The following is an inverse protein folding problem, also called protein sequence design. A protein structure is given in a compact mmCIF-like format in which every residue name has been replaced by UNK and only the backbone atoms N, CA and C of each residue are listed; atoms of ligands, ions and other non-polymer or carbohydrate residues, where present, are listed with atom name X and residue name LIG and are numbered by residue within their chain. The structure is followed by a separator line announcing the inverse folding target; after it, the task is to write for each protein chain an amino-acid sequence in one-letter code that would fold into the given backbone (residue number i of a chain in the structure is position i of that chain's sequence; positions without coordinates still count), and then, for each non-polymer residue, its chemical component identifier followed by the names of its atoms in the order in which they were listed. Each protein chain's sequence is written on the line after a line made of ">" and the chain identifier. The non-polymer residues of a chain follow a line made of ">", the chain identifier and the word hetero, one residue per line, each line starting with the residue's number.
data_IF_358465401714
#
_entry.id   IF_358465401714
#
_cell.length_a   1.000
_cell.length_b   1.000
_cell.length_c   1.000
_cell.angle_alpha   90.00
_cell.angle_beta   90.00
_cell.angle_gamma   90.00
#
_symmetry.space_group_name_H-M   'P 1'
#
loop_
_entity.id
_entity.type
_entity.pdbx_description
1 polymer ?
#
# COMPACT_ATOMS: atom_id res chain seq x y z
N UNK A 1 3.89 -20.83 -7.22
CA UNK A 1 2.62 -20.05 -7.28
C UNK A 1 1.57 -20.49 -5.96
N UNK A 2 2.07 -19.60 -4.73
CA UNK A 2 1.08 -19.89 -3.61
C UNK A 2 0.92 -18.86 -2.96
N UNK A 3 2.10 -17.65 -3.16
CA UNK A 3 1.98 -16.32 -2.47
C UNK A 3 0.54 -15.39 -2.68
N UNK A 4 -0.05 -15.43 -3.69
CA UNK A 4 -1.25 -14.82 -4.01
C UNK A 4 -2.42 -14.89 -3.85
N UNK A 5 -2.74 -15.71 -3.26
CA UNK A 5 -3.88 -16.10 -2.96
C UNK A 5 -4.84 -16.01 -1.28
N UNK A 6 -3.02 -15.56 -0.28
CA UNK A 6 -3.97 -15.71 1.07
C UNK A 6 -4.15 -13.79 1.79
N UNK A 7 -4.59 -13.29 0.63
CA UNK A 7 -3.88 -11.46 0.66
C UNK A 7 -5.78 -11.06 0.49
N UNK A 8 -7.23 -11.87 0.18
CA UNK A 8 -7.96 -11.71 0.19
C UNK A 8 -9.01 -11.57 1.05
N UNK A 9 -8.91 -13.02 2.03
CA UNK A 9 -10.30 -12.94 2.53
C UNK A 9 -9.85 -13.92 4.30
N UNK A 10 -10.68 -13.13 5.36
CA UNK A 10 -10.55 -13.27 6.77
C UNK A 10 -9.73 -12.59 7.58
N UNK A 11 -10.70 -12.13 8.77
CA UNK A 11 -10.62 -11.56 10.15
C UNK A 11 -11.30 -10.44 10.25
N UNK A 12 -12.60 -10.35 10.79
CA UNK A 12 -13.56 -9.44 11.20
C UNK A 12 -13.23 -10.23 12.91
N UNK A 13 -13.58 -9.66 14.20
CA UNK A 13 -12.68 -8.58 14.82
C UNK A 13 -12.53 -9.12 16.21
N UNK A 14 -11.06 -8.71 16.70
CA UNK A 14 -11.59 -9.12 18.22
C UNK A 14 -11.78 -8.02 18.99
N UNK A 15 -12.75 -7.44 19.92
CA UNK A 15 -13.35 -7.04 20.79
C UNK A 15 -12.49 -7.71 21.81
N UNK A 16 -11.32 -7.20 22.43
CA UNK A 16 -10.75 -7.21 23.71
C UNK A 16 -10.51 -6.11 24.21
N UNK A 17 -11.95 -6.41 25.60
CA UNK A 17 -11.53 -5.60 27.10
C UNK A 17 -10.67 -5.06 27.47
N UNK A 18 -11.47 -3.11 27.32
CA UNK A 18 -11.12 -1.81 27.98
C UNK A 18 -12.35 -1.02 28.32
N UNK A 19 -13.62 -1.93 28.12
CA UNK A 19 -14.41 -0.93 28.76
C UNK A 19 -16.07 -1.28 29.70
N UNK A 20 -15.74 -2.04 30.58
CA UNK A 20 -16.00 -2.45 31.71
C UNK A 20 -16.17 -2.27 33.06
N UNK A 21 -14.79 -0.47 33.63
CA UNK A 21 -14.50 -0.46 34.11
C UNK A 21 -15.35 0.93 34.82
N UNK A 22 -16.14 1.40 34.01
CA UNK A 22 -17.13 2.75 34.51
C UNK A 22 -18.32 2.64 34.14
N UNK A 23 -18.77 1.70 34.68
CA UNK A 23 -20.04 1.67 35.25
C UNK A 23 -20.83 0.96 36.74
N UNK A 24 -19.88 1.23 37.29
CA UNK A 24 -19.64 0.79 38.92
C UNK A 24 -20.00 2.57 40.16
N UNK A 25 -20.37 3.37 39.46
CA UNK A 25 -20.35 4.38 40.80
C UNK A 25 -21.38 5.12 39.94
N UNK A 26 -23.14 4.98 39.51
CA UNK A 26 -24.19 5.72 39.65
C UNK A 26 -25.26 4.99 40.42
N UNK A 27 -25.13 4.83 41.52
CA UNK A 27 -26.18 4.39 42.20
C UNK A 27 -25.89 4.72 43.99
N UNK A 28 -26.49 5.43 44.28
CA UNK A 28 -27.27 5.62 45.17
C UNK A 28 -27.23 7.41 46.28
N UNK A 29 -28.28 8.33 46.02
CA UNK A 29 -28.04 9.36 45.92
C UNK A 29 -28.00 9.74 48.23
N UNK A 30 -27.47 10.80 48.48
CA UNK A 30 -27.16 10.89 49.80
C UNK A 30 -26.58 13.19 49.74
N UNK A 31 -27.88 13.45 49.61
CA UNK A 31 -28.06 15.17 50.25
C UNK A 31 -26.86 15.74 50.60
N UNK A 32 -26.31 16.88 49.64
CA UNK A 32 -25.65 18.49 50.20
C UNK A 32 -26.30 19.56 50.27
N UNK A 33 -26.30 19.73 51.18
CA UNK A 33 -27.67 21.19 51.39
C UNK A 33 -27.80 22.26 50.51
N UNK A 34 -28.45 22.99 50.37
CA UNK A 34 -28.94 24.35 49.47
C UNK A 34 -27.98 25.74 50.55
N UNK A 35 -27.17 26.10 49.83
CA UNK A 35 -26.49 27.15 50.79
C UNK A 35 -25.69 28.16 49.31
N UNK A 36 -26.79 29.15 49.53
CA UNK A 36 -26.63 30.02 48.24
C UNK A 36 -25.29 30.64 48.04
N UNK A 37 -24.59 30.43 46.40
CA UNK A 37 -23.56 31.08 46.06
C UNK A 37 -24.57 31.81 44.41
N UNK A 38 -24.87 33.30 44.37
CA UNK A 38 -25.11 33.84 43.67
C UNK A 38 -23.66 34.63 42.26
N UNK A 39 -23.71 34.11 41.41
CA UNK A 39 -22.68 34.76 40.96
C UNK A 39 -21.28 34.59 41.26
N UNK A 40 -20.33 33.75 40.14
CA UNK A 40 -19.00 33.93 40.02
C UNK A 40 -18.70 32.46 38.80
N UNK A 41 -19.92 31.83 38.78
CA UNK A 41 -19.21 30.34 37.98
C UNK A 41 -18.52 30.57 36.19
N UNK A 42 -19.08 32.19 35.78
CA UNK A 42 -18.94 32.15 33.85
C UNK A 42 -17.61 32.12 33.58
N UNK A 43 -16.50 32.24 34.25
CA UNK A 43 -15.22 32.65 33.98
C UNK A 43 -14.46 31.23 33.57
N UNK A 44 -14.18 30.19 34.89
CA UNK A 44 -13.55 29.14 34.95
C UNK A 44 -14.13 28.02 34.03
N UNK A 45 -15.72 28.03 33.59
CA UNK A 45 -16.21 27.20 32.81
C UNK A 45 -15.72 27.21 31.26
N UNK A 46 -15.19 28.82 30.64
CA UNK A 46 -15.14 29.03 29.50
C UNK A 46 -14.03 29.11 29.17
N UNK A 47 -12.54 29.07 30.45
CA UNK A 47 -11.20 28.53 30.42
C UNK A 47 -11.14 26.77 29.92
N UNK A 48 -12.26 26.07 30.82
CA UNK A 48 -12.26 24.79 30.57
C UNK A 48 -12.37 24.07 29.15
N UNK A 49 -13.27 24.61 28.86
CA UNK A 49 -14.09 24.04 27.53
C UNK A 49 -13.00 24.60 26.29
N UNK A 50 -11.94 25.60 26.43
CA UNK A 50 -11.12 26.01 25.54
C UNK A 50 -9.97 24.93 25.53
N UNK A 51 -9.50 24.74 26.48
CA UNK A 51 -8.31 23.26 26.81
C UNK A 51 -8.57 22.18 26.77
N UNK A 52 -10.11 21.94 26.66
CA UNK A 52 -10.42 20.45 26.10
C UNK A 52 -10.52 20.65 24.53
N UNK A 53 -11.04 21.85 23.67
CA UNK A 53 -10.95 22.45 22.07
C UNK A 53 -9.13 21.56 21.79
N UNK A 54 -8.19 21.89 22.61
CA UNK A 54 -7.09 21.53 21.75
C UNK A 54 -6.56 19.90 22.34
N UNK A 55 -7.33 19.27 22.91
CA UNK A 55 -6.89 17.72 23.24
C UNK A 55 -7.12 16.80 22.23
N UNK A 56 -8.21 17.38 21.28
CA UNK A 56 -8.80 16.66 20.69
C UNK A 56 -8.10 16.50 18.86
N UNK A 57 -6.95 17.34 18.59
CA UNK A 57 -5.97 17.32 17.74
C UNK A 57 -4.95 16.02 17.52
N UNK A 58 -5.89 14.71 17.95
CA UNK A 58 -4.90 13.58 17.28
C UNK A 58 -4.88 13.56 15.71
N UNK A 59 -2.76 13.55 15.34
CA UNK A 59 -2.99 13.31 14.05
C UNK A 59 -3.59 12.25 13.26
N UNK A 60 -4.11 12.22 12.47
CA UNK A 60 -5.01 11.24 11.44
C UNK A 60 -4.15 10.50 11.39
N UNK A 61 -4.56 9.20 10.74
CA UNK A 61 -3.57 7.53 10.45
C UNK A 61 -3.37 7.96 8.77
N UNK A 62 -3.68 9.05 8.20
CA UNK A 62 -3.13 9.28 6.79
C UNK A 62 -2.28 10.50 7.50
N UNK A 63 -2.16 11.12 8.31
CA UNK A 63 -1.09 12.14 8.27
C UNK A 63 0.05 11.17 9.22
N UNK A 64 0.07 10.32 9.70
CA UNK A 64 1.10 9.25 10.31
C UNK A 64 1.56 8.91 8.98
N UNK A 65 1.32 8.23 8.14
CA UNK A 65 1.38 7.98 6.76
C UNK A 65 2.42 8.74 5.74
N UNK A 66 1.71 9.83 5.80
CA UNK A 66 2.79 11.19 5.01
C UNK A 66 3.82 11.35 4.73
N UNK A 67 4.43 11.01 5.87
CA UNK A 67 6.67 11.08 5.65
C UNK A 67 6.49 9.45 4.47
N UNK A 68 5.95 8.46 4.75
CA UNK A 68 6.09 7.31 3.97
C UNK A 68 5.66 7.61 2.39
N UNK A 69 4.28 8.32 2.44
CA UNK A 69 3.51 8.64 0.89
C UNK A 69 4.77 9.35 0.30
N UNK A 70 5.12 10.23 0.68
CA UNK A 70 6.08 11.37 0.50
C UNK A 70 7.29 10.37 -0.39
N UNK A 71 8.14 9.57 0.40
CA UNK A 71 8.81 8.39 0.29
C UNK A 71 8.32 7.77 -1.21
N UNK A 72 7.58 7.30 -1.18
CA UNK A 72 6.63 6.58 -2.13
C UNK A 72 6.71 7.33 -3.29
N UNK A 73 6.05 8.73 -3.59
CA UNK A 73 6.06 9.29 -4.55
C UNK A 73 7.73 9.88 -4.98
N UNK A 74 8.64 10.36 -4.45
CA UNK A 74 9.95 10.70 -4.54
C UNK A 74 11.08 9.08 -5.45
N UNK A 75 10.85 8.18 -4.75
CA UNK A 75 10.88 6.62 -5.80
C UNK A 75 10.36 6.47 -7.07
N UNK A 76 9.23 7.17 -6.79
CA UNK A 76 7.77 6.58 -8.30
C UNK A 76 8.85 7.68 -9.28
N UNK A 77 8.81 9.15 -9.12
CA UNK A 77 9.07 10.37 -9.66
C UNK A 77 11.17 9.95 -10.37
N UNK A 78 11.62 9.53 -9.70
CA UNK A 78 12.63 8.70 -9.91
C UNK A 78 12.92 7.69 -10.59
N UNK A 79 11.67 7.09 -11.01
CA UNK A 79 11.88 5.49 -11.75
C UNK A 79 12.61 4.56 -10.99
N UNK A 80 12.50 4.45 -9.64
CA UNK A 80 13.00 3.30 -8.74
C UNK A 80 11.48 2.61 -8.62
N UNK A 81 11.17 1.71 -9.51
CA UNK A 81 9.95 1.26 -9.20
C UNK A 81 10.10 0.22 -8.55
N UNK A 82 11.30 -0.80 -8.14
CA UNK A 82 11.00 -1.92 -7.49
C UNK A 82 10.71 -1.43 -5.81
N UNK A 83 11.79 -0.09 -5.41
CA UNK A 83 11.71 0.51 -4.47
C UNK A 83 10.71 0.94 -3.94
N UNK A 84 10.06 1.28 -5.03
CA UNK A 84 8.17 2.13 -5.27
C UNK A 84 7.14 1.07 -4.13
N UNK A 85 7.81 -0.07 -5.21
CA UNK A 85 6.60 -1.41 -4.62
C UNK A 85 6.70 -2.09 -3.46
N UNK A 86 7.85 -1.82 -3.06
CA UNK A 86 8.67 -2.17 -1.92
C UNK A 86 8.41 -1.12 -0.68
N UNK A 87 8.08 0.18 -0.72
CA UNK A 87 7.81 1.06 0.54
C UNK A 87 6.30 1.18 0.33
N UNK A 88 5.39 0.97 -1.00
CA UNK A 88 3.66 0.61 -0.70
C UNK A 88 3.77 -0.65 -0.02
N UNK A 89 4.19 -1.46 0.34
CA UNK A 89 4.36 -2.95 1.24
C UNK A 89 4.76 -2.44 2.39
N UNK A 90 5.66 -1.93 2.66
CA UNK A 90 5.61 -1.29 3.93
C UNK A 90 5.10 -0.31 4.79
N UNK A 91 4.29 0.55 3.42
CA UNK A 91 3.24 1.64 4.40
C UNK A 91 1.80 0.66 4.55
N UNK A 92 1.67 -0.42 3.38
CA UNK A 92 0.53 -1.05 4.24
C UNK A 92 0.25 -2.04 5.34
N UNK A 93 1.89 -2.71 5.43
CA UNK A 93 2.31 -3.20 6.88
C UNK A 93 2.37 -2.07 8.01
N UNK A 94 2.54 -1.13 8.04
CA UNK A 94 2.80 -0.38 8.91
C UNK A 94 1.71 0.58 9.04
N UNK A 95 0.95 1.02 8.40
CA UNK A 95 0.18 2.20 8.21
C UNK A 95 -1.07 1.47 7.53
N UNK A 96 -2.23 0.31 8.84
CA UNK A 96 -3.43 -0.70 7.91
C UNK A 96 -4.74 0.57 7.95
N UNK A 97 -4.13 1.58 8.70
CA UNK A 97 -6.02 2.51 9.13
C UNK A 97 -5.17 4.00 8.07
N UNK A 98 -4.49 4.00 7.26
CA UNK A 98 -4.46 5.21 6.57
C UNK A 98 -4.94 4.65 5.24
N UNK A 99 -6.35 4.94 5.08
CA UNK A 99 -7.31 4.57 4.19
C UNK A 99 -7.09 5.01 2.59
N UNK A 100 -6.52 6.57 2.78
CA UNK A 100 -6.62 7.16 1.67
C UNK A 100 -5.26 7.61 1.43
N UNK A 101 -4.34 7.16 1.72
CA UNK A 101 -2.60 6.87 1.30
C UNK A 101 -2.30 5.51 0.80
N UNK A 102 -3.02 4.67 1.16
CA UNK A 102 -3.32 3.23 1.13
C UNK A 102 -3.89 3.22 -0.57
N UNK A 103 -5.23 4.17 -0.63
CA UNK A 103 -5.56 4.04 -2.38
C UNK A 103 -4.98 4.94 -3.55
N UNK A 104 -4.41 6.26 -2.28
CA UNK A 104 -3.50 6.15 -3.77
C UNK A 104 -2.17 5.91 -3.64
N UNK A 105 -1.97 4.86 -3.04
CA UNK A 105 -0.51 3.86 -3.06
C UNK A 105 -0.88 2.72 -4.03
N UNK A 106 -2.09 2.61 -4.14
CA UNK A 106 -2.35 1.56 -5.01
C UNK A 106 -2.41 1.94 -6.62
N UNK A 107 -2.82 2.94 -6.97
CA UNK A 107 -2.48 3.36 -8.36
C UNK A 107 -1.28 3.64 -8.31
N UNK A 108 -0.51 4.14 -7.63
CA UNK A 108 1.25 3.84 -8.15
C UNK A 108 1.39 2.56 -8.13
N UNK A 109 1.11 1.41 -7.37
CA UNK A 109 1.67 0.33 -7.57
C UNK A 109 1.48 -0.31 -8.61
N UNK A 110 -0.18 -0.30 -9.31
CA UNK A 110 -0.69 -0.36 -10.49
C UNK A 110 0.22 0.00 -11.87
N UNK A 111 0.44 1.41 -11.75
CA UNK A 111 1.61 2.10 -12.80
C UNK A 111 3.14 1.44 -12.73
N UNK A 112 3.61 1.70 -11.77
CA UNK A 112 4.78 0.90 -11.22
C UNK A 112 4.99 -0.12 -11.65
N UNK A 113 3.68 -1.42 -11.59
CA UNK A 113 3.87 -2.66 -11.99
C UNK A 113 3.97 -2.58 -13.39
N UNK A 114 3.18 -1.89 -14.16
CA UNK A 114 2.63 -1.78 -15.93
C UNK A 114 4.05 -1.77 -16.21
N UNK A 115 4.90 -0.57 -15.81
CA UNK A 115 6.09 -0.39 -16.12
C UNK A 115 7.06 -0.84 -15.80
N UNK A 116 7.80 -1.63 -15.08
CA UNK A 116 8.50 -2.60 -14.67
C UNK A 116 7.96 -3.86 -16.16
N UNK A 117 6.98 -4.23 -15.93
CA UNK A 117 6.46 -5.36 -17.24
C UNK A 117 6.75 -5.24 -18.21
N UNK A 118 6.65 -3.82 -19.05
CA UNK A 118 7.05 -3.28 -20.21
C UNK A 118 8.21 -2.99 -20.57
N UNK A 119 9.14 -2.25 -19.21
CA UNK A 119 10.57 -2.80 -19.23
C UNK A 119 11.38 -4.30 -19.54
N UNK A 120 10.82 -4.77 -18.66
CA UNK A 120 10.91 -6.67 -18.97
C UNK A 120 10.62 -6.85 -20.06
N UNK A 121 9.67 -6.47 -21.16
CA UNK A 121 9.20 -6.74 -22.31
C UNK A 121 10.39 -6.24 -23.10
N UNK A 122 10.62 -5.34 -23.24
CA UNK A 122 11.60 -4.29 -24.22
C UNK A 122 13.00 -5.14 -23.87
N UNK A 123 13.71 -5.35 -22.93
CA UNK A 123 14.95 -6.18 -22.47
C UNK A 123 14.42 -7.22 -23.36
N UNK A 124 13.46 -8.38 -23.41
CA UNK A 124 13.08 -9.52 -23.79
C UNK A 124 13.45 -9.59 -25.03
N UNK A 125 12.67 -9.00 -25.60
CA UNK A 125 12.75 -8.43 -27.30
C UNK A 125 13.68 -8.59 -27.57
N UNK A 126 14.52 -7.46 -27.15
CA UNK A 126 15.94 -7.46 -27.73
C UNK A 126 16.74 -8.37 -27.92
N UNK A 127 16.80 -9.31 -26.54
CA UNK A 127 17.75 -10.41 -26.40
C UNK A 127 17.12 -11.33 -27.63
N UNK A 128 16.17 -11.68 -27.76
CA UNK A 128 15.44 -12.47 -28.52
C UNK A 128 15.66 -11.94 -29.94
N UNK A 129 15.88 -11.11 -30.28
CA UNK A 129 15.79 -10.32 -31.56
C UNK A 129 17.25 -10.71 -31.74
N UNK A 130 18.16 -10.36 -30.79
CA UNK A 130 19.60 -10.52 -30.92
C UNK A 130 19.97 -12.05 -31.28
N UNK A 131 19.48 -12.81 -30.32
CA UNK A 131 19.45 -14.25 -30.60
C UNK A 131 18.96 -14.97 -31.94
N UNK A 132 17.89 -14.56 -32.66
CA UNK A 132 17.19 -14.87 -33.85
C UNK A 132 18.59 -14.87 -34.68
N UNK A 133 18.76 -13.19 -34.85
CA UNK A 133 19.95 -12.45 -35.40
C UNK A 133 21.20 -14.21 -35.69
N UNK A 134 21.62 -14.22 -34.56
CA UNK A 134 22.37 -14.74 -33.93
C UNK A 134 22.36 -16.51 -34.63
N UNK A 135 21.24 -17.04 -34.46
CA UNK A 135 20.58 -18.22 -34.67
C UNK A 135 20.22 -18.43 -36.61
N UNK A 136 19.92 -17.59 -37.31
CA UNK A 136 20.11 -16.92 -38.71
C UNK A 136 21.63 -17.38 -38.92
N UNK A 137 22.90 -16.51 -38.91
CA UNK A 137 24.17 -16.57 -38.83
C UNK A 137 24.80 -17.27 -38.74
N UNK A 138 24.27 -18.35 -37.91
CA UNK A 138 25.20 -19.61 -37.60
C UNK A 138 24.69 -21.05 -38.34
N UNK A 139 26.19 -21.20 -39.10
CA UNK A 139 26.18 -22.45 -40.09
C UNK A 139 25.99 -23.79 -39.00
N UNK A 140 26.70 -23.96 -38.07
CA UNK A 140 27.42 -25.18 -37.31
C UNK A 140 26.37 -25.66 -36.45
N UNK A 141 25.73 -26.99 -36.43
CA UNK A 141 24.85 -27.38 -36.03
C UNK A 141 24.82 -27.61 -34.48
N UNK A 142 26.40 -27.42 -33.51
CA UNK A 142 25.79 -27.56 -31.98
C UNK A 142 25.66 -26.33 -31.50
N UNK A 143 26.83 -25.12 -32.12
CA UNK A 143 26.03 -23.80 -31.60
C UNK A 143 24.76 -23.46 -31.60
N UNK A 144 24.16 -23.53 -32.87
CA UNK A 144 22.98 -23.47 -33.65
C UNK A 144 22.03 -24.24 -32.57
N UNK A 145 22.17 -25.35 -32.41
CA UNK A 145 21.24 -25.83 -31.62
C UNK A 145 21.10 -25.18 -29.84
N UNK A 146 21.85 -24.58 -29.53
CA UNK A 146 22.27 -23.94 -28.27
C UNK A 146 21.40 -22.61 -28.39
N UNK A 147 21.66 -21.84 -29.28
CA UNK A 147 20.79 -20.39 -29.77
C UNK A 147 19.63 -21.09 -30.35
N UNK A 148 19.05 -21.71 -30.93
CA UNK A 148 17.69 -22.50 -30.80
C UNK A 148 16.78 -22.74 -29.42
N UNK A 149 17.72 -23.30 -28.36
CA UNK A 149 17.17 -23.45 -27.38
C UNK A 149 17.30 -22.13 -26.39
N UNK A 150 18.05 -21.69 -26.77
CA UNK A 150 17.76 -19.99 -25.87
C UNK A 150 17.05 -18.88 -26.25
N UNK A 151 16.42 -18.96 -27.55
CA UNK A 151 15.57 -18.24 -28.43
C UNK A 151 14.27 -18.98 -27.77
N UNK A 152 14.16 -20.14 -27.74
CA UNK A 152 12.65 -20.62 -27.27
C UNK A 152 12.45 -20.53 -26.23
N UNK A 153 13.45 -20.55 -25.13
CA UNK A 153 13.27 -19.72 -23.95
C UNK A 153 12.92 -18.47 -23.82
N UNK A 154 13.90 -17.20 -24.51
CA UNK A 154 13.18 -15.57 -24.46
C UNK A 154 11.81 -16.00 -25.27
N UNK A 155 10.72 -16.74 -26.00
CA UNK A 155 9.98 -16.30 -26.50
C UNK A 155 9.02 -16.83 -25.59
N UNK A 156 9.03 -18.13 -25.11
CA UNK A 156 8.17 -18.40 -23.62
C UNK A 156 8.57 -16.86 -22.43
N UNK A 157 9.39 -16.91 -22.41
CA UNK A 157 9.70 -15.41 -21.30
C UNK A 157 8.66 -14.07 -21.61
N UNK A 158 8.90 -13.72 -23.33
CA UNK A 158 7.92 -12.94 -23.75
C UNK A 158 6.55 -12.84 -23.77
N UNK A 159 6.35 -13.93 -24.78
CA UNK A 159 4.69 -14.31 -24.14
C UNK A 159 4.07 -14.17 -22.42
N UNK A 160 4.90 -14.62 -21.91
CA UNK A 160 4.23 -14.70 -20.67
C UNK A 160 4.26 -13.11 -19.98
N UNK A 161 5.51 -11.99 -20.12
CA UNK A 161 5.31 -10.85 -19.93
C UNK A 161 3.91 -10.30 -20.04
N UNK A 162 4.07 -10.52 -21.84
CA UNK A 162 2.62 -10.05 -22.58
C UNK A 162 1.66 -10.24 -21.94
N UNK A 163 1.15 -11.82 -21.34
CA UNK A 163 -0.01 -11.91 -20.73
C UNK A 163 0.03 -11.14 -19.17
N UNK A 164 1.12 -11.00 -18.37
CA UNK A 164 1.04 -10.20 -17.16
C UNK A 164 0.19 -8.74 -17.31
N UNK A 165 1.13 -8.30 -18.69
CA UNK A 165 0.43 -6.21 -19.04
C UNK A 165 -0.96 -6.63 -19.79
N UNK A 166 -1.43 -7.92 -20.14
CA UNK A 166 -2.99 -8.24 -20.27
C UNK A 166 -3.88 -8.07 -19.38
N UNK A 167 -2.89 -8.69 -18.16
CA UNK A 167 -3.80 -9.52 -16.85
C UNK A 167 -3.93 -7.79 -16.08
N UNK A 168 -2.71 -7.14 -16.23
CA UNK A 168 -2.28 -5.76 -15.22
C UNK A 168 -3.81 -4.98 -15.79
N UNK A 169 -3.57 -4.57 -17.42
CA UNK A 169 -4.33 -3.85 -17.98
C UNK A 169 -5.88 -4.08 -17.83
N UNK A 170 -6.12 -5.15 -17.75
CA UNK A 170 -7.89 -5.93 -17.38
C UNK A 170 -7.91 -5.96 -15.45
N UNK A 171 -7.86 -5.49 -14.90
CA UNK A 171 -7.51 -4.98 -13.70
C UNK A 171 -7.94 -3.95 -13.18
N UNK A 172 -6.83 -2.77 -13.97
CA UNK A 172 -6.64 -1.42 -13.98
C UNK A 172 -7.85 -0.51 -14.36
N UNK A 173 -8.50 -1.18 -15.72
CA UNK A 173 -9.74 -0.98 -16.03
C UNK A 173 -10.84 -1.34 -14.72
N UNK A 174 -11.36 -1.90 -14.29
CA UNK A 174 -12.61 -2.28 -13.24
C UNK A 174 -12.02 -0.85 -11.97
#
# INVERSE_FOLDING_TARGET
>A
MRAFHRFFLGGKPVISQKFRKFALIMNNPLSIPRAGWRAAVARPALLLCAAAALASCQPSADEKAAPLMHRIDSLYQRQAYTETLNAIRQLRDRHPQALKSRQRALHIWQEASLRLAQADIARTDSALQATIRAYEAETRIGPKNWLRVRRDSLQVRYDALCGIVRVIHRKTKK
#
